data_IF_014089392604
#
_entry.id   IF_014089392604
#
_cell.length_a   1.000
_cell.length_b   1.000
_cell.length_c   1.000
_cell.angle_alpha   90.00
_cell.angle_beta   90.00
_cell.angle_gamma   90.00
#
_symmetry.space_group_name_H-M   'P 1'
#
loop_
_entity.id
_entity.type
_entity.pdbx_description
1 polymer ?
#
# COMPACT_ATOMS: atom_id res chain seq x y z
N UNK A 1 5.91 4.53 10.53
CA UNK A 1 5.70 3.06 9.83
C UNK A 1 6.57 1.99 11.45
N UNK A 2 7.89 3.01 11.33
CA UNK A 2 8.74 2.08 12.59
C UNK A 2 7.80 2.52 13.91
N UNK A 3 7.40 3.32 14.71
CA UNK A 3 6.73 3.63 15.51
C UNK A 3 5.85 2.33 15.82
N UNK A 4 4.98 1.95 15.00
CA UNK A 4 4.05 1.36 14.49
C UNK A 4 4.82 -0.25 14.86
N UNK A 5 5.76 -0.53 14.05
CA UNK A 5 6.05 -1.52 14.20
C UNK A 5 7.20 -1.71 15.76
N UNK A 6 7.54 -1.09 16.39
CA UNK A 6 8.57 -0.95 17.58
C UNK A 6 7.16 -1.28 19.15
N UNK A 7 6.10 -0.62 18.87
CA UNK A 7 5.26 -0.79 19.97
C UNK A 7 4.80 -2.08 19.77
N UNK A 8 4.29 -2.41 18.44
CA UNK A 8 3.28 -3.77 18.40
C UNK A 8 4.44 -4.64 18.54
N UNK A 9 5.62 -4.57 18.46
CA UNK A 9 6.88 -5.97 18.28
C UNK A 9 6.80 -5.80 20.65
N UNK A 10 7.06 -5.10 20.70
CA UNK A 10 7.01 -4.66 22.10
C UNK A 10 6.13 -5.08 22.94
N UNK A 11 4.96 -4.84 22.75
CA UNK A 11 3.16 -5.62 23.02
C UNK A 11 3.70 -7.47 22.72
N UNK A 12 3.84 -7.72 21.47
CA UNK A 12 4.17 -9.28 21.40
C UNK A 12 5.20 -9.61 22.34
N UNK A 13 6.12 -9.44 22.72
CA UNK A 13 7.44 -10.02 22.73
C UNK A 13 6.93 -9.62 25.04
N UNK A 14 6.40 -8.56 24.93
CA UNK A 14 5.78 -8.64 26.52
C UNK A 14 4.97 -9.58 26.68
N UNK A 15 3.87 -9.97 26.01
CA UNK A 15 3.07 -11.17 26.54
C UNK A 15 3.78 -12.21 25.95
N UNK A 16 4.76 -12.63 25.11
CA UNK A 16 5.25 -13.80 24.91
C UNK A 16 6.12 -14.49 26.06
N UNK A 17 6.74 -13.22 26.99
CA UNK A 17 7.89 -14.16 28.09
C UNK A 17 7.29 -14.66 29.34
N UNK A 18 5.66 -14.86 29.38
CA UNK A 18 4.82 -14.51 30.57
C UNK A 18 4.33 -16.28 29.87
N UNK A 19 4.91 -17.35 31.11
CA UNK A 19 4.26 -18.46 31.27
C UNK A 19 2.99 -18.04 31.82
N UNK A 20 2.15 -17.80 32.39
CA UNK A 20 0.73 -16.95 32.62
C UNK A 20 0.56 -15.72 32.59
N UNK A 21 -0.17 -15.79 32.01
CA UNK A 21 -0.79 -13.98 31.66
C UNK A 21 -1.48 -13.42 32.89
N UNK A 22 -1.18 -12.48 33.83
CA UNK A 22 -1.35 -11.95 35.12
C UNK A 22 -2.45 -10.75 34.64
N UNK A 23 -3.45 -10.80 35.45
CA UNK A 23 -4.52 -9.95 35.00
C UNK A 23 -3.97 -8.43 34.97
N UNK A 24 -2.88 -7.84 35.98
CA UNK A 24 -2.15 -6.93 36.10
C UNK A 24 -1.61 -6.70 34.66
N UNK A 25 -0.99 -7.69 34.20
CA UNK A 25 -0.12 -7.53 32.88
C UNK A 25 -0.97 -7.34 31.63
N UNK A 26 -2.12 -7.82 31.73
CA UNK A 26 -3.31 -7.80 30.74
C UNK A 26 -3.82 -6.46 30.40
N UNK A 27 -3.74 -6.17 31.70
CA UNK A 27 -4.42 -4.67 31.91
C UNK A 27 -3.33 -3.43 31.27
N UNK A 28 -2.11 -3.39 31.79
CA UNK A 28 -0.89 -2.83 31.20
C UNK A 28 -0.80 -3.26 29.60
N UNK A 29 -0.75 -4.05 28.60
CA UNK A 29 -0.51 -4.49 27.83
C UNK A 29 -2.25 -3.85 26.78
N UNK A 30 -3.34 -3.49 27.61
CA UNK A 30 -4.54 -3.10 26.84
C UNK A 30 -4.37 -1.79 26.98
N UNK A 31 -3.76 -0.86 28.12
CA UNK A 31 -3.30 -0.05 27.86
C UNK A 31 -2.85 0.90 26.36
N UNK A 32 -1.88 0.03 26.11
CA UNK A 32 -0.13 0.58 25.24
C UNK A 32 -0.98 -0.10 24.07
N UNK A 33 -1.87 -0.53 23.66
CA UNK A 33 -2.56 -0.99 22.77
C UNK A 33 -3.53 0.17 22.10
N UNK A 34 -3.83 1.25 22.58
CA UNK A 34 -4.55 2.72 22.02
C UNK A 34 -3.20 3.44 21.27
N UNK A 35 -2.35 3.27 22.39
CA UNK A 35 -1.29 4.07 22.11
C UNK A 35 -0.31 3.34 19.84
N UNK A 36 -0.03 2.24 20.05
CA UNK A 36 0.34 1.71 18.74
C UNK A 36 -1.21 1.65 17.54
N UNK A 37 -2.55 2.02 18.18
CA UNK A 37 -3.38 2.08 17.20
C UNK A 37 -3.41 3.73 16.71
N UNK A 38 -2.94 4.29 17.82
CA UNK A 38 -2.63 6.02 17.55
C UNK A 38 -1.93 6.36 16.73
N UNK A 39 -0.27 5.09 16.42
CA UNK A 39 0.71 5.70 15.70
C UNK A 39 0.02 5.23 14.37
N UNK A 40 -0.96 4.03 14.00
CA UNK A 40 -1.31 3.38 12.65
C UNK A 40 -2.25 4.68 12.17
N UNK A 41 -2.97 5.42 13.20
CA UNK A 41 -3.40 7.18 12.64
C UNK A 41 -2.42 8.00 12.01
N UNK A 42 -1.15 8.31 12.80
CA UNK A 42 -0.71 9.05 12.33
C UNK A 42 0.10 9.11 10.86
N UNK A 43 0.33 6.92 10.84
CA UNK A 43 1.00 7.14 9.39
C UNK A 43 0.01 6.96 8.49
N UNK A 44 -0.78 6.66 8.94
CA UNK A 44 -2.15 6.93 7.96
C UNK A 44 -2.27 8.19 6.86
N UNK A 45 -2.58 9.10 8.25
CA UNK A 45 -2.86 10.35 8.16
C UNK A 45 -1.52 11.02 6.92
N UNK A 46 -0.07 10.80 7.30
CA UNK A 46 0.98 11.20 7.01
C UNK A 46 0.96 10.97 5.48
N UNK A 47 0.65 9.37 5.14
CA UNK A 47 0.46 9.05 3.89
C UNK A 47 -1.17 9.73 3.61
N UNK A 48 -1.92 9.91 3.58
CA UNK A 48 -2.55 10.45 2.94
C UNK A 48 -2.26 12.10 2.23
N UNK A 49 -1.69 12.86 3.35
CA UNK A 49 -0.95 13.83 3.26
C UNK A 49 0.09 13.46 1.95
N UNK A 50 0.90 13.00 1.98
CA UNK A 50 1.70 12.62 0.68
C UNK A 50 1.24 12.29 -0.43
N UNK A 51 -0.26 11.42 -0.40
CA UNK A 51 -0.93 11.31 -1.44
C UNK A 51 -1.44 12.31 -2.15
N UNK A 52 -2.23 13.97 -1.43
CA UNK A 52 -2.96 14.88 -1.80
C UNK A 52 -1.50 16.10 -2.28
N UNK A 53 -0.85 15.84 -1.21
CA UNK A 53 0.35 17.35 -1.97
C UNK A 53 1.31 16.86 -3.52
N UNK A 54 1.45 15.30 -3.32
CA UNK A 54 3.10 14.93 -3.95
C UNK A 54 2.48 14.15 -5.46
N UNK A 55 1.69 13.08 -4.60
CA UNK A 55 0.92 12.18 -5.93
C UNK A 55 -0.29 12.76 -6.45
N UNK A 56 -1.17 13.54 -6.13
CA UNK A 56 -2.35 13.66 -6.84
C UNK A 56 -2.07 14.70 -7.86
N UNK A 57 -1.03 16.10 -7.51
CA UNK A 57 -0.91 16.75 -8.72
C UNK A 57 -0.18 16.05 -10.19
N UNK A 58 0.92 14.90 -9.68
CA UNK A 58 1.72 13.95 -10.60
C UNK A 58 0.91 13.16 -11.45
N UNK A 59 -0.68 12.69 -11.35
CA UNK A 59 -1.59 12.17 -11.21
C UNK A 59 -2.36 12.83 -12.60
N UNK A 60 -2.82 14.32 -12.19
CA UNK A 60 -3.36 14.74 -13.12
C UNK A 60 -2.23 15.58 -13.78
N UNK A 61 -1.06 15.84 -13.46
CA UNK A 61 -0.53 16.22 -14.74
C UNK A 61 -0.01 15.40 -15.79
N UNK A 62 -0.12 14.43 -15.52
CA UNK A 62 -0.08 12.55 -16.45
C UNK A 62 -1.74 12.40 -17.27
N UNK A 63 -1.80 12.67 -16.80
CA UNK A 63 -3.60 12.99 -17.02
C UNK A 63 -3.67 13.85 -18.36
N UNK A 64 -3.46 15.08 -18.04
CA UNK A 64 -3.35 16.35 -19.63
C UNK A 64 -2.49 15.64 -20.00
N UNK A 65 -0.88 15.53 -20.19
CA UNK A 65 -0.07 15.86 -21.09
C UNK A 65 -0.44 14.66 -21.95
N UNK A 66 -0.90 12.88 -20.98
CA UNK A 66 -1.48 11.94 -22.01
C UNK A 66 -2.32 12.23 -22.94
N UNK A 67 -3.18 13.07 -22.68
CA UNK A 67 -4.50 14.10 -23.67
C UNK A 67 -4.17 14.63 -24.41
N UNK A 68 -3.31 15.58 -24.29
CA UNK A 68 -2.41 16.59 -25.15
C UNK A 68 -1.54 16.27 -26.69
N UNK A 69 -1.09 15.15 -25.90
CA UNK A 69 -0.17 14.25 -26.96
C UNK A 69 -0.74 13.04 -27.62
N UNK A 70 -2.20 13.04 -27.42
CA UNK A 70 -3.08 12.13 -28.29
C UNK A 70 -3.07 12.85 -29.87
N UNK A 71 -2.64 14.33 -29.81
CA UNK A 71 -2.85 15.13 -31.08
C UNK A 71 -1.04 14.49 -31.77
N UNK A 72 0.21 14.29 -30.94
CA UNK A 72 1.22 13.46 -31.86
C UNK A 72 0.98 12.51 -32.81
N UNK A 73 0.02 12.12 -33.28
CA UNK A 73 -0.27 10.89 -34.40
C UNK A 73 0.46 11.27 -35.46
N UNK A 74 1.40 11.99 -35.84
CA UNK A 74 2.14 12.10 -36.66
C UNK A 74 3.96 11.74 -36.58
N UNK A 75 3.50 11.41 -35.34
CA UNK A 75 5.56 10.69 -35.06
C UNK A 75 5.65 9.64 -35.61
N UNK A 76 6.16 8.90 -36.60
CA UNK A 76 6.39 7.61 -36.80
C UNK A 76 7.83 6.95 -36.00
N UNK A 77 7.82 5.77 -35.32
CA UNK A 77 8.94 5.31 -35.06
C UNK A 77 9.44 5.61 -33.55
N UNK A 78 10.74 5.88 -33.26
CA UNK A 78 11.44 5.54 -32.20
C UNK A 78 10.83 6.55 -31.33
N UNK A 79 10.30 7.66 -31.17
CA UNK A 79 9.98 8.69 -30.43
C UNK A 79 8.66 8.21 -29.78
N UNK A 80 7.84 7.35 -30.53
CA UNK A 80 6.77 6.52 -30.50
C UNK A 80 6.74 5.96 -29.21
N UNK A 81 7.87 4.97 -29.35
CA UNK A 81 8.09 3.78 -28.11
C UNK A 81 8.81 4.54 -27.04
N UNK A 82 9.72 6.09 -26.91
CA UNK A 82 10.22 6.00 -26.26
C UNK A 82 8.94 6.71 -25.49
N UNK A 83 7.79 7.63 -25.95
CA UNK A 83 6.77 7.72 -25.18
C UNK A 83 6.11 7.22 -25.12
N UNK A 84 5.76 5.92 -25.56
CA UNK A 84 5.35 4.50 -24.92
C UNK A 84 5.52 4.05 -23.64
N UNK A 85 6.92 4.10 -23.59
CA UNK A 85 7.96 3.70 -22.55
C UNK A 85 7.51 4.76 -21.20
N UNK A 86 7.91 6.32 -21.58
CA UNK A 86 7.27 6.82 -20.49
C UNK A 86 6.25 6.83 -20.00
N UNK A 87 4.90 6.53 -20.47
CA UNK A 87 3.57 6.31 -20.00
C UNK A 87 3.48 5.12 -19.23
N UNK A 88 4.59 4.56 -19.66
CA UNK A 88 3.62 3.03 -19.02
C UNK A 88 4.63 3.27 -17.61
N UNK A 89 6.01 3.69 -17.85
CA UNK A 89 6.61 4.04 -16.27
C UNK A 89 5.90 4.96 -15.23
N UNK A 90 5.29 5.76 -16.26
CA UNK A 90 4.70 7.19 -15.11
C UNK A 90 3.22 6.24 -14.62
N UNK A 91 2.98 5.43 -15.22
CA UNK A 91 1.83 4.45 -14.59
C UNK A 91 1.92 3.69 -13.17
N UNK A 92 2.90 2.83 -13.68
CA UNK A 92 3.44 1.92 -13.07
C UNK A 92 3.96 2.41 -11.53
N UNK A 93 4.95 3.97 -12.04
CA UNK A 93 4.70 4.17 -10.91
C UNK A 93 3.64 5.31 -9.43
N UNK A 94 2.61 5.60 -10.39
CA UNK A 94 1.17 5.79 -10.07
C UNK A 94 0.73 4.88 -9.37
N UNK A 95 0.43 3.48 -9.89
CA UNK A 95 0.01 2.59 -9.26
C UNK A 95 0.79 1.51 -7.92
N UNK A 96 2.26 1.56 -7.90
CA UNK A 96 2.66 1.69 -6.57
C UNK A 96 3.57 2.79 -5.79
N UNK A 97 2.97 3.85 -6.21
CA UNK A 97 2.50 4.84 -5.26
C UNK A 97 0.64 5.17 -4.58
N UNK A 98 0.17 4.66 -5.52
CA UNK A 98 -1.12 4.59 -5.10
C UNK A 98 -1.21 3.45 -3.78
N UNK A 99 -1.19 1.90 -4.15
CA UNK A 99 -0.75 1.04 -3.37
C UNK A 99 -0.06 1.51 -2.20
N UNK A 100 1.39 2.16 -2.23
CA UNK A 100 2.34 1.97 -1.37
C UNK A 100 1.46 2.92 0.01
N UNK A 101 1.33 4.63 -0.37
CA UNK A 101 1.08 5.50 0.72
C UNK A 101 -0.41 5.64 1.17
N UNK A 102 -1.61 5.60 0.28
CA UNK A 102 -2.59 5.49 0.83
C UNK A 102 -3.36 5.63 -0.60
N UNK A 103 -4.34 4.42 -0.52
CA UNK A 103 -5.23 4.21 -1.51
C UNK A 103 -6.69 5.12 -1.31
N UNK A 104 -7.30 6.08 -2.32
CA UNK A 104 -8.50 6.25 -1.98
C UNK A 104 -9.28 5.96 -3.60
N UNK A 105 -10.42 5.27 -3.57
CA UNK A 105 -10.55 4.84 -5.02
C UNK A 105 -11.78 6.02 -5.40
N UNK A 106 -11.90 6.99 -5.33
CA UNK A 106 -12.32 8.38 -5.59
C UNK A 106 -11.57 9.19 -6.21
N UNK A 107 -9.94 8.93 -5.86
CA UNK A 107 -8.49 9.40 -6.43
C UNK A 107 -8.14 8.72 -7.93
N UNK A 108 -8.34 7.32 -7.54
CA UNK A 108 -7.46 6.46 -8.10
C UNK A 108 -6.75 6.64 -9.49
N UNK A 109 -8.02 6.29 -10.42
CA UNK A 109 -7.64 6.92 -12.04
C UNK A 109 -8.86 7.88 -11.96
N UNK A 110 -9.29 8.52 -13.41
CA UNK A 110 -10.43 8.90 -13.41
C UNK A 110 -11.23 8.12 -14.12
N UNK A 111 -12.58 7.74 -13.79
CA UNK A 111 -13.41 6.69 -14.05
C UNK A 111 -13.39 6.77 -16.01
N UNK A 112 -13.57 6.06 -17.12
CA UNK A 112 -14.14 5.75 -18.14
C UNK A 112 -15.47 6.56 -18.10
N UNK A 113 -16.23 6.59 -17.20
CA UNK A 113 -17.56 7.73 -16.73
C UNK A 113 -17.56 9.44 -17.36
N UNK A 114 -16.43 9.36 -17.56
CA UNK A 114 -16.63 10.92 -17.92
C UNK A 114 -15.93 11.00 -19.56
N UNK A 115 -16.23 9.97 -20.22
CA UNK A 115 -15.99 9.75 -21.55
C UNK A 115 -17.41 9.60 -22.10
N UNK A 116 -18.29 9.23 -21.71
CA UNK A 116 -19.46 8.95 -22.04
C UNK A 116 -20.61 9.64 -22.70
N UNK A 117 -20.02 11.53 -22.17
CA UNK A 117 -20.76 12.62 -23.12
C UNK A 117 -19.62 13.25 -24.09
N UNK A 118 -19.28 12.59 -24.85
CA UNK A 118 -18.55 13.30 -25.96
C UNK A 118 -17.30 12.73 -26.70
N UNK A 119 -17.54 12.15 -28.13
CA UNK A 119 -16.23 11.61 -28.92
C UNK A 119 -16.52 10.09 -28.49
N UNK A 120 -17.08 9.24 -28.95
CA UNK A 120 -17.26 7.89 -29.06
C UNK A 120 -15.48 7.44 -29.82
N UNK A 121 -14.71 7.37 -29.72
CA UNK A 121 -13.29 7.03 -30.46
C UNK A 121 -11.55 8.04 -29.87
N UNK A 122 -11.37 8.33 -28.93
CA UNK A 122 -9.91 8.58 -28.68
C UNK A 122 -9.59 8.37 -27.14
N UNK A 123 -9.56 7.67 -26.36
CA UNK A 123 -8.79 7.25 -25.70
C UNK A 123 -7.84 6.13 -26.61
N UNK A 124 -5.92 6.25 -26.07
CA UNK A 124 -5.02 5.68 -26.56
C UNK A 124 -4.98 3.90 -26.14
N UNK A 125 -5.32 3.10 -26.73
CA UNK A 125 -5.83 1.64 -26.78
C UNK A 125 -4.82 1.06 -25.64
N UNK A 126 -3.93 1.74 -25.24
CA UNK A 126 -2.70 1.61 -24.29
C UNK A 126 -2.94 1.53 -23.03
N UNK A 127 -3.79 2.25 -22.88
CA UNK A 127 -4.79 2.76 -21.27
C UNK A 127 -5.58 1.75 -20.95
N UNK A 128 -6.36 0.87 -22.01
CA UNK A 128 -7.18 -0.16 -21.83
C UNK A 128 -6.50 -1.37 -20.70
N UNK A 129 -5.38 -1.57 -20.46
CA UNK A 129 -4.96 -2.72 -19.52
C UNK A 129 -4.68 -1.78 -18.34
N UNK A 130 -4.07 -1.12 -18.34
CA UNK A 130 -4.24 -0.05 -16.96
C UNK A 130 -5.49 0.23 -16.18
N UNK A 131 -6.48 0.50 -17.04
CA UNK A 131 -7.68 0.61 -16.26
C UNK A 131 -8.11 -0.29 -15.95
N UNK A 132 -8.19 -1.80 -16.65
CA UNK A 132 -8.63 -2.76 -15.73
C UNK A 132 -8.00 -3.28 -14.94
N UNK A 133 -6.64 -3.22 -14.81
CA UNK A 133 -5.60 -2.96 -13.45
C UNK A 133 -6.63 -2.42 -12.57
N UNK A 134 -6.41 -1.12 -13.01
CA UNK A 134 -6.65 -0.33 -11.43
C UNK A 134 -8.22 -0.87 -11.07
N UNK A 135 -8.90 -1.25 -12.14
CA UNK A 135 -10.59 -1.36 -11.66
C UNK A 135 -10.58 -2.88 -10.84
N UNK A 136 -9.71 -4.34 -11.11
CA UNK A 136 -9.35 -5.28 -10.36
C UNK A 136 -8.93 -4.27 -9.12
N UNK A 137 -7.84 -3.62 -8.96
CA UNK A 137 -7.22 -3.52 -7.03
C UNK A 137 -8.33 -2.45 -7.19
N UNK A 138 -8.96 -1.74 -7.41
CA UNK A 138 -10.37 -1.45 -6.90
C UNK A 138 -11.07 -2.42 -6.47
N UNK A 139 -11.77 -2.83 -7.01
CA UNK A 139 -12.52 -4.22 -7.13
C UNK A 139 -12.10 -5.24 -5.52
N UNK A 140 -10.96 -5.77 -5.54
CA UNK A 140 -10.23 -6.75 -4.55
C UNK A 140 -9.80 -5.78 -2.81
N UNK A 141 -9.77 -4.39 -2.99
CA UNK A 141 -9.88 -3.44 -1.75
C UNK A 141 -11.49 -3.36 -1.48
N UNK A 142 -12.42 -3.19 -2.37
CA UNK A 142 -13.39 -3.02 -1.60
C UNK A 142 -13.85 -4.43 -1.17
N UNK A 143 -13.51 -5.50 -1.39
CA UNK A 143 -13.76 -6.55 -0.88
C UNK A 143 -12.54 -6.93 0.82
N UNK A 144 -11.55 -6.64 0.26
CA UNK A 144 -10.59 -6.12 1.89
C UNK A 144 -11.15 -5.12 2.54
N UNK A 145 -11.21 -4.41 2.62
CA UNK A 145 -12.11 -3.04 3.36
C UNK A 145 -13.18 -2.04 3.29
N UNK A 146 -13.69 -2.78 2.11
CA UNK A 146 -14.78 -1.93 2.11
C UNK A 146 -14.57 -0.53 0.91
N UNK A 147 -15.54 0.67 1.59
CA UNK A 147 -15.44 1.54 0.57
C UNK A 147 -14.19 2.95 1.60
N UNK A 148 -13.43 2.48 2.10
CA UNK A 148 -12.93 2.88 3.33
C UNK A 148 -10.92 3.03 2.76
N UNK A 149 -10.75 4.35 2.91
CA UNK A 149 -9.31 4.64 2.17
C UNK A 149 -8.50 4.37 3.37
N UNK A 150 -6.88 4.21 2.94
CA UNK A 150 -5.91 3.99 3.94
C UNK A 150 -4.80 2.72 2.98
N UNK A 151 -4.15 2.66 3.79
CA UNK A 151 -2.65 2.31 3.17
C UNK A 151 -3.49 0.21 3.07
N UNK A 152 -2.80 -0.21 1.86
CA UNK A 152 -3.22 -1.39 1.62
C UNK A 152 -2.09 -2.36 1.96
N UNK A 153 -1.04 -2.25 2.37
CA UNK A 153 0.08 -3.29 2.26
C UNK A 153 -0.92 -4.11 3.19
N UNK A 154 -0.88 -5.91 2.59
CA UNK A 154 -1.64 -6.77 2.79
C UNK A 154 -0.67 -6.62 4.61
N UNK A 155 0.70 -7.00 4.64
CA UNK A 155 1.13 -7.27 5.94
C UNK A 155 0.73 -6.33 6.77
N UNK A 156 0.76 -5.14 6.68
CA UNK A 156 0.17 -3.98 7.74
C UNK A 156 -1.32 -4.56 8.23
N UNK A 157 -2.09 -4.70 6.70
CA UNK A 157 -3.42 -5.31 7.08
C UNK A 157 -4.02 -6.31 8.46
N UNK A 158 -3.05 -7.32 7.99
CA UNK A 158 -3.08 -8.95 8.93
C UNK A 158 -2.35 -8.14 10.12
N UNK A 159 -1.09 -7.71 10.04
CA UNK A 159 -0.66 -7.60 11.73
C UNK A 159 -2.07 -6.50 12.39
N UNK A 160 -2.53 -5.51 11.92
CA UNK A 160 -3.61 -4.64 12.42
C UNK A 160 -4.53 -5.27 12.67
N UNK A 161 -5.21 -6.35 12.25
CA UNK A 161 -5.99 -7.26 12.60
C UNK A 161 -5.62 -7.81 13.81
N UNK A 162 -4.44 -8.40 13.91
CA UNK A 162 -4.05 -9.36 14.98
C UNK A 162 -3.95 -8.93 16.27
N UNK A 163 -3.41 -7.43 15.93
CA UNK A 163 -3.60 -6.97 17.66
C UNK A 163 -4.62 -6.26 17.80
N UNK A 164 -6.11 -6.52 16.86
CA UNK A 164 -7.13 -5.97 17.73
C UNK A 164 -7.30 -7.47 18.33
N UNK A 165 -7.54 -8.63 17.72
CA UNK A 165 -7.78 -9.91 18.10
C UNK A 165 -7.26 -10.20 19.77
N UNK A 166 -5.68 -9.67 20.03
CA UNK A 166 -5.38 -9.78 21.37
C UNK A 166 -6.07 -9.05 21.97
N UNK A 167 -5.76 -7.55 21.30
CA UNK A 167 -6.99 -6.60 22.43
C UNK A 167 -8.00 -7.44 23.04
N UNK A 168 -9.15 -7.79 22.11
CA UNK A 168 -10.28 -8.70 22.48
C UNK A 168 -9.84 -9.72 23.01
N UNK A 169 -8.96 -10.65 23.18
CA UNK A 169 -8.23 -11.70 23.90
C UNK A 169 -7.89 -11.63 25.19
N UNK A 170 -7.07 -10.35 25.31
CA UNK A 170 -7.16 -10.12 26.68
C UNK A 170 -8.30 -9.47 27.31
N UNK A 171 -9.10 -8.85 26.92
CA UNK A 171 -10.07 -7.94 27.50
C UNK A 171 -11.24 -9.40 28.03
N UNK A 172 -11.61 -10.36 27.26
CA UNK A 172 -11.91 -11.82 27.68
C UNK A 172 -11.54 -12.15 29.07
N UNK A 173 -10.06 -12.47 28.97
CA UNK A 173 -9.35 -13.19 29.95
C UNK A 173 -9.28 -11.87 31.23
N UNK A 174 -10.12 -10.89 31.35
CA UNK A 174 -10.07 -10.24 32.34
C UNK A 174 -11.64 -10.50 33.12
N UNK A 175 -12.52 -11.19 32.39
CA UNK A 175 -14.06 -11.05 32.82
C UNK A 175 -14.21 -12.91 32.90
N UNK A 176 -13.25 -13.77 32.49
CA UNK A 176 -13.66 -14.74 32.89
C UNK A 176 -12.75 -15.32 34.13
N UNK A 177 -12.64 -16.38 34.90
CA UNK A 177 -11.65 -16.94 35.46
C UNK A 177 -11.03 -18.41 35.14
N UNK A 178 -11.45 -18.77 34.06
CA UNK A 178 -11.72 -20.02 33.75
C UNK A 178 -9.87 -19.91 32.78
N UNK A 179 -9.16 -19.98 33.71
CA UNK A 179 -7.69 -19.91 33.28
C UNK A 179 -6.83 -20.54 32.12
N UNK A 180 -7.27 -21.97 32.00
CA UNK A 180 -6.30 -22.75 31.61
C UNK A 180 -6.53 -23.03 29.83
N UNK A 181 -7.88 -23.12 29.55
CA UNK A 181 -8.06 -23.07 28.08
C UNK A 181 -8.03 -21.41 27.71
N UNK A 182 -7.97 -20.52 27.62
CA UNK A 182 -7.56 -19.08 27.40
C UNK A 182 -6.12 -18.73 27.42
N UNK A 183 -5.49 -19.52 28.29
CA UNK A 183 -4.45 -19.15 28.46
C UNK A 183 -3.68 -20.01 26.43
N UNK A 184 -4.10 -20.79 25.85
CA UNK A 184 -3.22 -21.87 24.64
C UNK A 184 -4.15 -20.66 23.48
N UNK A 185 -5.19 -20.40 23.57
CA UNK A 185 -5.67 -19.82 22.41
C UNK A 185 -4.99 -18.64 22.58
N UNK A 186 -4.72 -17.67 23.94
CA UNK A 186 -3.84 -16.50 23.58
C UNK A 186 -2.79 -16.57 23.21
N UNK A 187 -1.74 -17.79 23.93
CA UNK A 187 -0.47 -17.83 23.54
C UNK A 187 -0.44 -17.80 21.76
N UNK A 188 -1.14 -18.49 21.17
CA UNK A 188 -0.80 -18.38 19.64
C UNK A 188 -1.70 -17.19 19.08
N UNK A 189 -2.43 -16.63 19.41
CA UNK A 189 -2.72 -15.05 19.14
C UNK A 189 -1.55 -14.22 19.28
N UNK A 190 -0.68 -14.05 20.37
CA UNK A 190 0.80 -13.60 20.67
C UNK A 190 1.67 -13.88 19.73
N UNK A 191 2.09 -15.13 19.46
CA UNK A 191 2.77 -15.74 18.39
C UNK A 191 2.37 -15.38 16.80
N UNK A 192 0.83 -15.76 16.60
CA UNK A 192 0.47 -14.71 15.22
C UNK A 192 0.88 -13.71 15.17
N UNK A 193 0.70 -12.57 16.42
CA UNK A 193 1.05 -11.32 16.48
C UNK A 193 2.33 -11.17 16.05
N UNK A 194 3.33 -11.47 17.19
CA UNK A 194 4.70 -11.25 16.75
C UNK A 194 4.71 -11.71 15.07
N UNK A 195 4.87 -13.07 14.73
CA UNK A 195 4.71 -13.82 13.28
C UNK A 195 4.25 -12.45 12.21
N UNK A 196 3.33 -11.45 12.56
CA UNK A 196 2.97 -11.03 11.39
C UNK A 196 3.35 -9.57 11.79
N UNK A 197 4.24 -9.21 12.43
CA UNK A 197 5.36 -7.99 12.74
C UNK A 197 6.48 -8.28 11.77
N UNK A 198 7.29 -9.63 12.36
CA UNK A 198 8.36 -9.67 11.63
C UNK A 198 8.05 -9.84 10.13
N UNK A 199 6.83 -10.49 9.79
CA UNK A 199 6.56 -10.54 8.39
C UNK A 199 6.39 -9.24 7.82
N UNK A 200 5.95 -8.79 8.47
CA UNK A 200 5.53 -6.83 8.15
C UNK A 200 6.92 -6.34 7.75
N UNK A 201 8.06 -6.32 8.60
CA UNK A 201 9.35 -5.39 8.68
C UNK A 201 9.95 -6.25 7.53
N UNK A 202 9.96 -6.81 7.34
CA UNK A 202 10.74 -8.18 5.82
C UNK A 202 10.00 -8.01 4.74
N UNK A 203 8.53 -7.84 5.00
CA UNK A 203 8.33 -7.27 3.81
C UNK A 203 8.25 -5.71 3.00
N UNK A 204 8.09 -4.85 3.89
CA UNK A 204 8.65 -3.69 4.15
C UNK A 204 9.79 -3.20 3.17
N UNK A 205 10.66 -3.94 3.88
CA UNK A 205 12.43 -4.39 3.51
C UNK A 205 12.73 -4.40 2.59
N UNK A 206 11.96 -5.72 1.89
CA UNK A 206 12.13 -6.21 0.67
C UNK A 206 11.47 -5.33 -0.52
N UNK A 207 10.51 -4.68 -0.15
CA UNK A 207 9.34 -4.11 -0.87
C UNK A 207 10.45 -2.69 -1.33
N UNK A 208 11.54 -2.46 -0.25
CA UNK A 208 12.14 -0.94 -0.36
C UNK A 208 13.21 -1.69 -1.32
N UNK A 209 13.80 -2.44 -1.30
CA UNK A 209 14.98 -3.21 -2.15
C UNK A 209 14.33 -3.18 -3.92
N UNK A 210 13.34 -4.01 -3.78
CA UNK A 210 12.35 -3.95 -5.55
C UNK A 210 12.26 -2.34 -5.99
N UNK A 211 11.44 -1.46 -5.13
CA UNK A 211 11.28 -0.31 -5.73
C UNK A 211 12.79 0.57 -5.81
N UNK A 212 14.28 0.63 -5.42
CA UNK A 212 14.77 0.42 -6.00
C UNK A 212 15.62 0.49 -6.83
N UNK A 213 16.06 -1.25 -6.94
CA UNK A 213 15.96 -1.84 -8.36
C UNK A 213 15.42 -1.35 -9.15
N UNK A 214 13.88 -1.18 -9.33
CA UNK A 214 13.19 -1.16 -10.29
C UNK A 214 13.28 0.03 -11.02
N UNK A 215 13.42 1.26 -9.83
CA UNK A 215 13.85 2.70 -10.22
C UNK A 215 15.35 2.52 -11.09
N UNK A 216 16.28 1.39 -10.83
CA UNK A 216 17.59 1.51 -11.28
C UNK A 216 17.31 0.66 -12.91
N UNK A 217 15.95 -0.18 -12.98
CA UNK A 217 15.71 -0.60 -14.48
C UNK A 217 15.61 0.31 -15.03
N UNK A 218 14.49 1.32 -14.69
CA UNK A 218 14.25 2.73 -15.29
C UNK A 218 15.09 3.24 -16.34
N UNK A 219 16.62 3.71 -15.03
CA UNK A 219 17.77 4.43 -15.76
C UNK A 219 18.10 4.11 -16.10
N UNK A 220 18.24 2.82 -15.99
CA UNK A 220 19.93 1.84 -17.15
C UNK A 220 18.64 2.00 -18.54
N UNK A 221 17.07 1.41 -18.93
CA UNK A 221 16.92 1.51 -19.84
C UNK A 221 16.72 2.91 -20.68
N UNK A 222 16.54 3.84 -19.98
CA UNK A 222 16.76 5.19 -20.47
C UNK A 222 18.10 5.66 -21.05
N UNK A 223 18.85 5.24 -20.39
CA UNK A 223 20.38 5.25 -20.79
C UNK A 223 21.00 4.81 -22.12
N UNK A 224 20.68 3.28 -21.94
CA UNK A 224 20.37 2.41 -22.84
C UNK A 224 19.71 2.98 -24.20
N UNK A 225 18.48 3.38 -24.46
CA UNK A 225 17.33 4.26 -25.42
C UNK A 225 18.50 5.88 -25.46
N UNK A 226 18.93 6.54 -24.94
CA UNK A 226 19.79 7.44 -25.46
C UNK A 226 21.20 7.14 -25.88
N UNK A 227 21.58 6.04 -25.50
CA UNK A 227 22.87 6.01 -26.69
C UNK A 227 22.80 5.02 -27.70
N UNK A 228 21.18 4.34 -28.16
CA UNK A 228 21.22 4.03 -28.96
C UNK A 228 21.30 5.15 -29.93
N UNK A 229 20.38 5.96 -29.38
CA UNK A 229 19.90 7.51 -30.57
C UNK A 229 21.20 7.99 -30.56
N UNK A 230 22.19 8.43 -29.85
CA UNK A 230 23.73 8.61 -29.92
C UNK A 230 24.74 7.88 -30.82
N UNK A 231 24.40 6.76 -31.16
CA UNK A 231 25.13 6.04 -32.06
C UNK A 231 24.62 5.65 -33.24
N UNK A 232 23.88 6.84 -33.71
CA UNK A 232 23.10 6.68 -35.62
C UNK A 232 23.82 8.10 -36.11
N UNK A 233 24.64 7.87 -37.15
CA UNK A 233 25.23 8.63 -38.26
C UNK A 233 24.33 9.82 -38.38
#
# INVERSE_FOLDING_TARGET
>A
MENYFSTGLNIATTLRDQRILNPQLSLQVCREIPGCQMEVLVFSQENMRLMEERIRPLLLRFNKNALLESKFKSFHGFMEVLFVLRNVNSLLLMILLGGLVDFSPETSFPNEEGYAHGHRGSGPDFMVSPSKLHQKIKSAMNELRGKQAGVILYEFLRANRTIKEVDRGLWKNMQFDDIVVMLDDMNDKVKNLKSCFEVLQSGAENFIVQIDDFFDEIVEGRNELLDMCSHRY
#
